data_IF_540727901369
#
_entry.id   IF_540727901369
#
_cell.length_a   1.000
_cell.length_b   1.000
_cell.length_c   1.000
_cell.angle_alpha   90.00
_cell.angle_beta   90.00
_cell.angle_gamma   90.00
#
_symmetry.space_group_name_H-M   'P 1'
#
loop_
_entity.id
_entity.type
_entity.pdbx_description
1 polymer ?
#
# COMPACT_ATOMS: atom_id res chain seq x y z
N UNK A 1 16.35 23.76 20.70
CA UNK A 1 14.88 22.81 21.38
C UNK A 1 14.50 22.02 20.48
N UNK A 2 14.76 20.20 20.49
CA UNK A 2 14.27 19.98 19.55
C UNK A 2 12.49 19.60 19.11
N UNK A 3 12.38 20.11 18.38
CA UNK A 3 11.05 20.03 17.65
C UNK A 3 10.71 18.26 17.35
N UNK A 4 10.64 17.34 18.59
CA UNK A 4 10.14 15.99 18.42
C UNK A 4 8.65 15.26 17.71
N UNK A 5 9.01 15.93 16.41
CA UNK A 5 8.15 15.15 15.41
C UNK A 5 7.60 14.19 15.09
N UNK A 6 6.49 13.80 15.25
CA UNK A 6 6.16 12.26 14.94
C UNK A 6 6.57 11.98 13.83
N UNK A 7 6.81 10.68 14.05
CA UNK A 7 7.18 10.19 12.06
C UNK A 7 6.22 10.17 11.03
N UNK A 8 7.00 11.31 10.12
CA UNK A 8 6.05 12.04 8.70
C UNK A 8 6.54 10.39 7.91
N UNK A 9 5.68 10.03 6.93
CA UNK A 9 5.98 9.72 5.78
C UNK A 9 5.28 10.78 4.78
N UNK A 10 6.05 10.57 3.97
CA UNK A 10 5.88 11.42 2.39
C UNK A 10 5.76 10.77 1.32
N UNK A 11 4.79 10.42 0.89
CA UNK A 11 4.99 9.42 -0.48
C UNK A 11 4.00 10.21 -1.88
N UNK A 12 4.49 9.60 -3.19
CA UNK A 12 3.77 9.43 -4.41
C UNK A 12 3.61 8.37 -4.71
N UNK A 13 2.25 8.14 -5.33
CA UNK A 13 1.65 7.05 -5.47
C UNK A 13 0.61 7.25 -6.89
N UNK A 14 1.22 6.19 -7.23
CA UNK A 14 0.81 5.82 -8.95
C UNK A 14 0.06 4.13 -9.14
N UNK A 15 -0.94 4.64 -10.06
CA UNK A 15 -1.84 3.52 -10.83
C UNK A 15 -0.72 3.28 -11.81
N UNK A 16 -0.59 1.95 -11.97
CA UNK A 16 0.26 1.37 -12.87
C UNK A 16 -0.65 0.08 -13.62
N UNK A 17 0.04 0.43 -14.95
CA UNK A 17 -0.49 -1.34 -15.57
C UNK A 17 -0.02 -2.58 -15.02
N UNK A 18 -0.51 -3.53 -14.26
CA UNK A 18 -0.05 -4.29 -13.86
C UNK A 18 1.39 -5.24 -14.43
N UNK A 19 2.56 -5.07 -13.57
CA UNK A 19 3.82 -5.66 -14.57
C UNK A 19 3.57 -6.86 -14.71
N UNK A 20 4.32 -8.05 -15.21
CA UNK A 20 4.31 -9.23 -15.32
C UNK A 20 5.44 -9.41 -14.39
N UNK A 21 5.45 -10.52 -12.96
CA UNK A 21 5.84 -10.85 -11.90
C UNK A 21 6.85 -11.87 -12.34
N UNK A 22 7.35 -12.54 -12.94
CA UNK A 22 8.52 -13.07 -13.20
C UNK A 22 9.60 -12.38 -13.98
N UNK A 23 9.18 -11.06 -14.79
CA UNK A 23 10.20 -9.89 -15.35
C UNK A 23 10.62 -9.27 -14.15
N UNK A 24 9.23 -8.51 -13.22
CA UNK A 24 10.01 -7.87 -11.81
C UNK A 24 11.01 -8.61 -11.13
N UNK A 25 10.72 -10.03 -11.05
CA UNK A 25 12.05 -10.89 -10.35
C UNK A 25 13.07 -10.90 -10.91
N UNK A 26 13.42 -10.80 -12.06
CA UNK A 26 14.93 -10.56 -12.85
C UNK A 26 15.53 -9.35 -12.78
N UNK A 27 14.64 -8.38 -12.29
CA UNK A 27 15.75 -7.17 -11.72
C UNK A 27 16.56 -7.20 -10.77
N UNK A 28 17.60 -6.68 -10.92
CA UNK A 28 18.86 -7.04 -9.96
C UNK A 28 18.23 -6.08 -8.46
N UNK A 29 18.55 -6.76 -7.70
CA UNK A 29 18.25 -6.15 -6.29
C UNK A 29 16.88 -6.02 -5.77
N UNK A 30 16.04 -6.71 -6.60
CA UNK A 30 14.60 -6.82 -6.53
C UNK A 30 14.53 -7.89 -5.29
N UNK A 31 13.42 -7.06 -4.39
CA UNK A 31 13.00 -8.46 -3.35
C UNK A 31 11.55 -8.49 -3.64
N UNK A 32 10.91 -9.61 -3.34
CA UNK A 32 9.51 -10.14 -2.98
C UNK A 32 8.79 -9.79 -1.55
N UNK A 33 7.60 -9.81 -0.96
CA UNK A 33 7.25 -10.05 -0.30
C UNK A 33 5.66 -10.05 -0.61
N UNK A 34 4.97 -11.51 0.16
CA UNK A 34 3.66 -11.77 0.60
C UNK A 34 3.01 -10.80 1.84
N UNK A 35 2.26 -9.83 1.48
CA UNK A 35 1.50 -9.13 2.64
C UNK A 35 0.12 -9.41 2.80
N UNK A 36 -0.26 -9.77 4.01
CA UNK A 36 -1.69 -9.48 4.06
C UNK A 36 -1.49 -8.10 5.05
N UNK A 37 -3.03 -7.58 4.88
CA UNK A 37 -3.07 -7.05 5.60
C UNK A 37 -4.89 -6.63 6.09
N UNK A 38 -5.37 -6.00 7.34
CA UNK A 38 -6.35 -6.13 7.44
C UNK A 38 -6.37 -4.98 8.29
N UNK A 39 -7.64 -4.04 8.13
CA UNK A 39 -8.13 -3.04 8.62
C UNK A 39 -8.82 -3.24 9.81
N UNK A 40 -9.15 -2.03 11.28
CA UNK A 40 -9.41 -2.48 12.30
C UNK A 40 -10.25 -1.59 12.83
N UNK A 41 -11.38 -1.63 13.89
CA UNK A 41 -12.64 -0.87 13.80
C UNK A 41 -12.16 0.00 14.22
N UNK A 42 -12.24 1.51 13.76
CA UNK A 42 -11.68 3.00 13.71
C UNK A 42 -11.74 3.08 15.14
N UNK A 43 -11.09 3.92 16.09
CA UNK A 43 -10.95 4.93 17.34
C UNK A 43 -11.39 6.08 17.28
N UNK A 44 -11.75 6.72 18.39
CA UNK A 44 -11.94 8.07 17.98
C UNK A 44 -10.38 9.29 18.06
N UNK A 45 -9.36 8.58 18.08
CA UNK A 45 -8.52 9.32 17.86
C UNK A 45 -7.61 10.06 16.81
N UNK A 46 -8.52 9.41 15.42
CA UNK A 46 -8.49 9.77 14.02
C UNK A 46 -7.66 9.30 13.36
N UNK A 47 -7.22 7.38 14.08
CA UNK A 47 -5.87 7.31 13.13
C UNK A 47 -6.73 6.08 12.30
N UNK A 48 -6.27 5.80 11.23
CA UNK A 48 -6.67 4.43 10.86
C UNK A 48 -5.61 3.34 11.34
N UNK A 49 -6.00 2.30 11.76
CA UNK A 49 -5.69 1.12 12.26
C UNK A 49 -5.41 0.06 11.47
N UNK A 50 -4.30 -0.73 10.95
CA UNK A 50 -4.05 -1.86 10.45
C UNK A 50 -3.17 -3.03 11.07
N UNK A 51 -3.25 -3.95 11.19
CA UNK A 51 -2.19 -5.15 11.34
C UNK A 51 -1.82 -5.56 10.15
N UNK A 52 -0.68 -6.12 9.77
CA UNK A 52 0.08 -6.73 8.94
C UNK A 52 1.10 -7.80 8.98
N UNK A 53 0.80 -8.65 7.80
CA UNK A 53 1.59 -9.76 8.10
C UNK A 53 2.35 -9.72 6.40
N UNK A 54 3.79 -9.31 7.03
CA UNK A 54 4.60 -9.65 5.40
C UNK A 54 5.85 -10.26 5.74
N UNK A 55 5.89 -11.02 4.73
CA UNK A 55 7.62 -11.80 4.55
C UNK A 55 7.31 -12.82 3.28
N UNK A 56 8.03 -13.81 3.15
CA UNK A 56 7.87 -15.35 2.69
C UNK A 56 7.35 -16.40 3.62
N UNK A 57 7.18 -17.45 3.11
CA UNK A 57 6.86 -18.69 4.24
C UNK A 57 8.14 -19.57 4.69
N UNK A 58 9.25 -18.68 4.76
CA UNK A 58 10.16 -19.21 5.70
C UNK A 58 10.21 -18.68 7.00
N UNK A 59 10.18 -16.67 6.95
CA UNK A 59 9.91 -15.98 7.53
C UNK A 59 8.53 -14.45 7.69
N UNK A 60 8.15 -14.27 8.70
CA UNK A 60 6.80 -13.50 8.63
C UNK A 60 7.37 -12.20 9.68
N UNK A 61 7.05 -11.42 9.26
CA UNK A 61 6.65 -9.78 9.88
C UNK A 61 5.48 -9.76 10.36
N UNK A 62 5.25 -9.33 11.53
CA UNK A 62 3.55 -9.09 12.31
C UNK A 62 3.79 -7.53 12.40
N UNK A 63 3.42 -6.71 11.98
CA UNK A 63 3.07 -5.19 12.04
C UNK A 63 1.53 -4.53 12.54
N UNK A 64 1.57 -3.73 13.69
CA UNK A 64 0.68 -2.86 14.12
C UNK A 64 0.66 -1.28 13.28
N UNK A 65 0.19 -1.01 12.58
CA UNK A 65 0.00 0.53 12.06
C UNK A 65 -0.81 1.31 12.13
N UNK A 66 -0.60 2.62 12.94
CA UNK A 66 -1.55 3.68 12.65
C UNK A 66 -1.27 5.17 11.78
N UNK A 67 -2.17 5.13 10.93
CA UNK A 67 -2.10 6.38 10.04
C UNK A 67 -2.44 7.30 10.10
N UNK A 68 -2.07 8.62 10.20
CA UNK A 68 -3.33 9.57 9.77
C UNK A 68 -2.83 10.71 9.22
N UNK A 69 -3.75 11.31 7.94
CA UNK A 69 -3.31 12.33 7.11
C UNK A 69 -3.05 13.76 7.75
N UNK A 70 -2.38 14.48 7.71
CA UNK A 70 -2.13 15.53 7.86
C UNK A 70 -1.84 16.59 6.91
N UNK A 71 -1.68 16.69 5.50
CA UNK A 71 -1.32 17.21 4.48
C UNK A 71 -0.91 16.57 3.06
N UNK A 72 -0.89 16.89 2.29
CA UNK A 72 -1.07 16.81 0.47
C UNK A 72 0.41 15.46 0.59
N UNK A 73 0.23 14.08 0.37
CA UNK A 73 1.09 13.62 0.33
C UNK A 73 1.59 12.72 1.61
N UNK A 74 1.62 13.67 2.86
CA UNK A 74 1.88 13.57 4.02
C UNK A 74 1.19 12.97 5.05
N UNK A 75 1.87 12.10 6.00
CA UNK A 75 1.10 11.50 6.92
C UNK A 75 1.69 11.04 7.94
N UNK A 76 1.12 11.45 9.59
CA UNK A 76 1.56 10.45 10.58
C UNK A 76 1.28 8.96 10.76
N UNK A 77 2.76 8.24 10.26
CA UNK A 77 2.76 6.87 10.45
C UNK A 77 3.25 6.21 11.95
N UNK A 78 2.82 5.88 12.93
CA UNK A 78 3.06 5.15 13.76
C UNK A 78 3.08 3.49 13.86
N UNK A 79 4.20 2.62 13.45
CA UNK A 79 4.32 1.16 13.10
C UNK A 79 5.07 0.80 14.16
N UNK A 80 4.80 -0.54 14.81
CA UNK A 80 5.32 -1.27 15.93
C UNK A 80 5.05 -2.86 15.59
N UNK A 81 6.35 -3.41 15.24
CA UNK A 81 6.90 -4.66 15.19
C UNK A 81 6.28 -5.40 16.24
N UNK A 82 5.42 -6.41 16.12
CA UNK A 82 4.40 -6.83 17.08
C UNK A 82 4.55 -8.32 17.12
N UNK A 83 4.66 -9.48 18.15
CA UNK A 83 4.45 -10.96 18.23
C UNK A 83 3.57 -11.39 17.27
N UNK A 84 3.69 -12.73 16.78
CA UNK A 84 2.68 -13.17 15.93
C UNK A 84 1.07 -13.26 16.75
N UNK A 85 1.27 -13.24 18.29
CA UNK A 85 -0.11 -13.95 18.92
C UNK A 85 -0.73 -12.35 19.44
N UNK A 86 0.47 -11.23 19.17
CA UNK A 86 -0.71 -9.67 19.71
C UNK A 86 -1.23 -9.15 18.31
N UNK A 87 -0.75 -10.15 17.24
CA UNK A 87 -1.24 -10.23 15.70
C UNK A 87 -3.21 -10.79 15.17
N UNK A 88 -2.84 -12.00 16.25
CA UNK A 88 -3.81 -12.63 15.98
C UNK A 88 -5.00 -12.23 16.79
N UNK A 89 -4.51 -11.78 18.17
CA UNK A 89 -5.68 -11.06 18.95
C UNK A 89 -6.02 -9.71 18.57
N UNK A 90 -5.18 -8.89 18.02
CA UNK A 90 -5.40 -7.55 17.35
C UNK A 90 -6.43 -7.95 15.73
N UNK A 91 -6.36 -8.95 15.65
CA UNK A 91 -7.34 -9.26 14.05
C UNK A 91 -8.59 -9.81 14.80
N UNK A 92 -9.03 -9.79 15.71
CA UNK A 92 -10.48 -9.84 16.59
C UNK A 92 -11.15 -8.31 16.36
N UNK A 93 -10.14 -7.41 16.58
CA UNK A 93 -10.83 -6.12 16.11
C UNK A 93 -11.28 -5.74 14.76
N UNK A 94 -10.85 -6.35 13.82
CA UNK A 94 -10.89 -6.37 12.42
C UNK A 94 -12.64 -5.86 11.74
N UNK A 95 -12.32 -4.85 11.15
CA UNK A 95 -13.68 -3.71 10.36
C UNK A 95 -14.28 -4.63 9.55
N UNK A 96 -15.31 -5.43 9.87
CA UNK A 96 -16.25 -6.22 9.05
C UNK A 96 -16.11 -5.20 7.65
N UNK A 97 -16.51 -4.22 7.35
CA UNK A 97 -16.81 -3.47 5.92
C UNK A 97 -15.39 -2.79 5.44
N UNK A 98 -14.49 -3.75 5.74
CA UNK A 98 -12.83 -3.76 4.99
C UNK A 98 -12.36 -5.37 4.82
N UNK A 99 -12.04 -5.48 3.24
CA UNK A 99 -11.74 -6.73 2.87
C UNK A 99 -10.51 -7.24 3.50
N UNK A 100 -9.84 -7.93 3.99
CA UNK A 100 -8.09 -7.89 4.10
C UNK A 100 -7.81 -7.92 2.43
N UNK A 101 -6.61 -7.29 2.18
CA UNK A 101 -5.76 -6.54 1.41
C UNK A 101 -4.75 -7.90 0.94
N UNK A 102 -4.72 -8.97 0.22
CA UNK A 102 -3.42 -9.71 -0.34
C UNK A 102 -2.95 -9.34 -1.60
N UNK A 103 -1.27 -9.08 -1.21
CA UNK A 103 -0.84 -8.48 -2.26
C UNK A 103 0.26 -9.35 -2.19
N UNK A 104 1.53 -9.15 -3.39
CA UNK A 104 2.50 -9.44 -3.42
C UNK A 104 3.22 -7.55 -3.84
N UNK A 105 4.43 -7.61 -2.75
CA UNK A 105 5.15 -6.22 -2.82
C UNK A 105 6.85 -6.15 -3.29
N UNK A 106 6.79 -6.14 -4.66
CA UNK A 106 8.08 -5.75 -5.04
C UNK A 106 8.91 -4.48 -4.75
N UNK A 107 9.99 -5.06 -4.23
CA UNK A 107 11.00 -3.48 -3.36
C UNK A 107 11.82 -3.79 -5.00
N UNK A 108 12.34 -2.28 -5.38
CA UNK A 108 13.12 -2.38 -6.03
C UNK A 108 14.28 -0.78 -5.93
N UNK A 109 15.60 -1.05 -5.75
CA UNK A 109 16.17 0.07 -5.69
C UNK A 109 16.32 0.73 -7.09
N UNK A 110 16.00 2.06 -7.72
CA UNK A 110 16.30 2.84 -8.59
C UNK A 110 16.51 3.91 -8.83
N UNK A 111 17.75 4.51 -9.17
CA UNK A 111 18.04 6.36 -9.18
C UNK A 111 18.36 6.55 -7.54
N UNK A 112 18.40 5.94 -6.80
CA UNK A 112 18.19 6.84 -5.39
C UNK A 112 17.56 6.55 -4.85
N UNK A 113 15.91 5.69 -5.18
CA UNK A 113 14.91 6.00 -4.80
C UNK A 113 14.47 4.52 -4.35
N UNK A 114 14.01 4.07 -3.45
CA UNK A 114 12.74 2.65 -3.49
C UNK A 114 11.83 2.72 -4.28
N UNK A 115 11.27 1.47 -5.56
CA UNK A 115 10.02 1.53 -6.01
C UNK A 115 9.52 0.82 -4.76
N UNK A 116 8.36 0.56 -4.90
CA UNK A 116 7.66 -0.33 -3.59
C UNK A 116 6.51 -0.51 -5.01
N UNK A 117 6.30 -1.58 -5.76
CA UNK A 117 5.25 -2.06 -6.02
C UNK A 117 4.38 -3.05 -5.95
N UNK A 118 3.19 -3.13 -5.59
CA UNK A 118 2.18 -3.69 -5.30
C UNK A 118 0.97 -4.20 -6.08
N UNK A 119 1.11 -6.00 -6.43
CA UNK A 119 0.23 -6.48 -7.11
C UNK A 119 -0.70 -7.05 -6.37
N UNK A 120 -1.76 -6.86 -6.28
CA UNK A 120 -2.80 -7.09 -6.14
C UNK A 120 -3.37 -8.16 -6.26
N UNK A 121 -3.94 -9.52 -5.31
CA UNK A 121 -4.54 -10.75 -5.75
C UNK A 121 -5.84 -10.16 -6.44
N UNK A 122 -6.69 -9.48 -5.94
CA UNK A 122 -7.82 -8.96 -6.58
C UNK A 122 -7.85 -8.52 -8.02
N UNK A 123 -6.92 -7.83 -8.10
CA UNK A 123 -6.64 -7.29 -10.05
C UNK A 123 -6.08 -7.97 -11.02
N UNK A 124 -6.19 -8.39 -12.01
CA UNK A 124 -5.39 -8.92 -13.62
C UNK A 124 -4.59 -8.16 -14.35
N UNK A 125 -5.37 -6.30 -13.87
CA UNK A 125 -5.40 -5.80 -15.08
C UNK A 125 -4.53 -4.21 -14.34
N UNK A 126 -4.56 -4.05 -12.95
CA UNK A 126 -3.64 -2.91 -12.50
C UNK A 126 -3.05 -3.17 -11.22
N UNK A 127 -2.44 -2.44 -11.11
CA UNK A 127 -1.00 -2.27 -9.70
C UNK A 127 -1.11 -0.82 -9.12
N UNK A 128 -0.21 -0.91 -8.32
CA UNK A 128 0.36 0.30 -7.58
C UNK A 128 1.69 0.54 -7.12
N UNK A 129 2.38 1.42 -7.97
CA UNK A 129 3.99 2.30 -7.21
C UNK A 129 3.78 3.37 -6.25
N UNK A 130 4.52 3.12 -5.23
CA UNK A 130 4.45 3.80 -4.20
C UNK A 130 5.84 4.10 -4.02
N UNK A 131 6.35 5.75 -3.85
CA UNK A 131 8.26 5.95 -3.53
C UNK A 131 7.47 6.63 -2.84
N UNK A 132 8.40 6.63 -1.31
CA UNK A 132 8.49 7.30 -0.33
C UNK A 132 9.69 8.11 -0.27
N UNK A 133 9.36 9.43 0.02
CA UNK A 133 10.41 10.55 -0.26
C UNK A 133 11.01 11.69 1.13
N UNK A 134 12.03 12.22 1.11
CA UNK A 134 12.10 12.94 1.92
C UNK A 134 11.70 14.04 2.54
N UNK A 135 11.33 14.85 1.28
CA UNK A 135 9.90 15.96 1.01
C UNK A 135 8.97 15.55 -0.18
N UNK A 136 8.22 16.96 -0.21
CA UNK A 136 7.07 16.82 -1.27
C UNK A 136 7.60 17.10 -2.91
N UNK A 137 8.95 18.01 -2.07
CA UNK A 137 9.54 18.81 -3.58
C UNK A 137 10.23 17.42 -3.86
N UNK A 138 10.58 16.59 -3.77
CA UNK A 138 11.78 15.59 -4.01
C UNK A 138 11.26 15.12 -5.62
N UNK A 139 11.88 15.31 -6.68
CA UNK A 139 12.14 14.86 -7.78
C UNK A 139 11.71 13.22 -8.04
N UNK A 140 10.85 12.67 -8.78
CA UNK A 140 10.48 11.10 -8.61
C UNK A 140 10.97 10.77 -9.90
N UNK A 141 12.02 9.69 -10.04
CA UNK A 141 12.16 9.08 -11.22
C UNK A 141 11.74 7.90 -11.64
N UNK A 142 10.86 7.99 -12.80
CA UNK A 142 9.71 6.91 -13.26
C UNK A 142 10.74 5.61 -14.38
N UNK A 143 11.05 4.19 -13.97
CA UNK A 143 11.49 3.57 -15.14
C UNK A 143 10.80 3.74 -16.38
N UNK A 144 11.48 3.76 -17.65
CA UNK A 144 10.66 3.62 -19.08
C UNK A 144 10.05 2.12 -19.07
N UNK A 145 9.98 1.11 -18.48
CA UNK A 145 9.40 -0.07 -18.40
C UNK A 145 8.47 -0.61 -18.08
N UNK A 146 7.86 0.19 -16.86
CA UNK A 146 6.70 0.58 -15.95
C UNK A 146 5.39 1.89 -17.10
N UNK A 147 4.30 0.77 -17.41
CA UNK A 147 3.07 1.63 -17.57
C UNK A 147 2.93 2.65 -16.99
N UNK A 148 2.98 3.83 -16.67
CA UNK A 148 2.43 4.57 -15.62
C UNK A 148 0.88 4.72 -16.33
N UNK A 149 -0.23 4.76 -15.39
CA UNK A 149 -1.68 5.22 -16.16
C UNK A 149 -1.81 6.52 -15.61
N UNK A 150 -1.70 6.84 -14.08
CA UNK A 150 -2.05 8.03 -13.78
C UNK A 150 -1.31 8.06 -12.35
N UNK A 151 -1.00 9.55 -11.68
CA UNK A 151 -0.66 10.36 -10.69
C UNK A 151 -1.88 9.91 -9.33
N UNK A 152 -1.82 9.21 -8.49
CA UNK A 152 -3.40 8.89 -7.27
C UNK A 152 -2.84 9.35 -5.56
N UNK A 153 -1.96 10.12 -6.10
CA UNK A 153 -1.08 10.63 -4.92
C UNK A 153 -1.98 10.64 -2.95
N UNK A 154 -2.99 11.55 -4.05
CA UNK A 154 -4.23 12.17 -2.94
C UNK A 154 -5.54 11.48 -3.47
N UNK A 155 -6.13 10.84 -4.46
CA UNK A 155 -6.97 10.82 -5.63
C UNK A 155 -7.56 9.85 -4.13
N UNK A 156 -8.78 9.91 -4.14
CA UNK A 156 -9.73 8.75 -3.58
C UNK A 156 -9.99 7.91 -3.91
N UNK A 157 -10.04 6.54 -3.28
CA UNK A 157 -10.21 4.99 -3.84
C UNK A 157 -9.11 4.62 -4.20
N UNK A 158 -7.50 5.11 -4.20
CA UNK A 158 -6.47 4.27 -4.46
C UNK A 158 -5.74 4.07 -3.46
N UNK A 159 -6.01 4.64 -1.99
CA UNK A 159 -5.40 3.97 -0.68
C UNK A 159 -5.59 2.47 -0.54
N UNK A 160 -4.70 1.87 -0.23
CA UNK A 160 -5.50 0.57 0.25
C UNK A 160 -5.93 0.59 1.77
N UNK A 161 -6.88 1.52 2.06
CA UNK A 161 -8.17 1.69 3.21
C UNK A 161 -9.16 1.53 2.09
N UNK A 162 -9.37 2.48 1.21
CA UNK A 162 -10.31 2.60 0.25
C UNK A 162 -10.35 1.70 -0.96
N UNK A 163 -9.52 0.91 -0.85
CA UNK A 163 -9.12 -0.32 -2.11
C UNK A 163 -9.45 -1.82 -1.16
N UNK A 164 -9.93 -1.33 0.02
CA UNK A 164 -10.03 -2.68 1.29
C UNK A 164 -11.65 -2.93 1.09
N UNK A 165 -12.43 -1.34 1.15
CA UNK A 165 -13.73 -1.72 0.94
C UNK A 165 -14.53 -2.65 -0.64
N UNK A 166 -13.56 -2.73 -1.54
CA UNK A 166 -14.38 -3.68 -2.50
C UNK A 166 -13.02 -4.69 -2.97
N UNK A 167 -12.12 -4.36 -3.10
CA UNK A 167 -11.00 -5.20 -3.32
C UNK A 167 -11.18 -5.16 -4.57
N UNK A 168 -11.64 -3.74 -5.29
CA UNK A 168 -11.32 -3.48 -6.63
C UNK A 168 -10.85 -2.30 -6.82
N UNK A 169 -10.18 -1.81 -7.67
CA UNK A 169 -9.59 -0.10 -8.40
C UNK A 169 -10.97 0.39 -9.02
N UNK A 170 -11.29 1.63 -8.71
CA UNK A 170 -12.26 2.43 -9.31
C UNK A 170 -12.36 2.66 -10.46
N UNK A 171 -11.60 2.08 -11.79
CA UNK A 171 -11.75 1.86 -13.24
C UNK A 171 -12.53 0.39 -12.99
N UNK A 172 -12.34 -0.45 -12.24
CA UNK A 172 -12.58 -2.08 -12.09
C UNK A 172 -14.19 -1.87 -11.96
N UNK A 173 -14.44 -1.07 -10.82
CA UNK A 173 -15.80 -1.09 -10.53
C UNK A 173 -17.00 -0.28 -11.59
N UNK A 174 -16.16 0.62 -12.73
CA UNK A 174 -16.90 1.34 -13.52
C UNK A 174 -16.97 0.42 -14.55
N UNK A 175 -16.79 -0.13 -14.60
CA UNK A 175 -16.58 -1.57 -16.16
C UNK A 175 -17.51 -2.43 -15.70
N UNK A 176 -17.61 -2.88 -14.56
CA UNK A 176 -18.66 -3.84 -13.82
C UNK A 176 -19.82 -3.15 -14.13
N UNK A 177 -20.20 -2.07 -13.92
CA UNK A 177 -21.41 -0.89 -13.87
C UNK A 177 -22.09 -0.67 -15.59
N UNK A 178 -20.75 -0.57 -16.01
CA UNK A 178 -21.27 -0.29 -17.47
C UNK A 178 -21.75 -1.59 -18.47
N UNK A 179 -20.99 -2.66 -17.97
CA UNK A 179 -21.03 -3.98 -18.67
C UNK A 179 -22.99 -4.71 -18.74
N UNK A 180 -23.65 -3.71 -17.80
CA UNK A 180 -24.73 -4.12 -17.26
C UNK A 180 -25.98 -3.42 -18.05
N UNK A 181 -25.77 -2.24 -18.38
CA UNK A 181 -26.58 -1.87 -19.64
C UNK A 181 -26.85 -2.36 -20.95
N UNK A 182 -26.37 -3.27 -21.46
CA UNK A 182 -26.48 -4.20 -23.09
C UNK A 182 -27.18 -5.01 -22.77
#
# INVERSE_FOLDING_TARGET
MSKSGLPKEIERKYLIRRPDLEMLKQIPNSRMDEITQTYLIFKEDGFVRRVRKRGTEHHWEYTYTRKKKIGFGERIELEDVIPEEKYLELLKEADETHQSIKKIRCCIPYQEQLLEIDIYHFSQKYATLEIELPDIETPVHLPEWLEIIADVTEKKGYSNFALSQNCAFPEELEETIGGQNV
#
